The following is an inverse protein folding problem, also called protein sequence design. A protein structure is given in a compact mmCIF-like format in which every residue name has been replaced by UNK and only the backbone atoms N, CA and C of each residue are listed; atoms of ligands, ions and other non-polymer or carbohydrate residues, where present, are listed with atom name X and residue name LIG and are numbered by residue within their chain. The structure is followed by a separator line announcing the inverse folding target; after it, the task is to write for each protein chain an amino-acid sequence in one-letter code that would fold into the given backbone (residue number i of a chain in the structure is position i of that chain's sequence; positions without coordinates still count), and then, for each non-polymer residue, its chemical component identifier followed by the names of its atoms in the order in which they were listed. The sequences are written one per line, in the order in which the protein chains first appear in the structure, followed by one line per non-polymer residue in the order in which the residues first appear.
data_IF_355673164330
#
_entry.id   IF_355673164330
#
_cell.length_a   1.000
_cell.length_b   1.000
_cell.length_c   1.000
_cell.angle_alpha   90.00
_cell.angle_beta   90.00
_cell.angle_gamma   90.00
#
_symmetry.space_group_name_H-M   'P 1'
#
loop_
_entity.id
_entity.type
_entity.pdbx_description
1 polymer ?
#
# COMPACT_ATOMS: atom_id res chain seq x y z
N UNK A 1 -62.13 12.30 -9.99
CA UNK A 1 -61.64 12.55 -9.08
C UNK A 1 -60.10 11.45 -8.70
N UNK A 2 -58.76 12.48 -8.74
CA UNK A 2 -57.65 11.99 -9.08
C UNK A 2 -57.59 10.55 -7.00
N UNK A 3 -56.86 9.77 -7.81
CA UNK A 3 -56.09 8.94 -6.12
C UNK A 3 -54.74 9.54 -6.07
N UNK A 4 -54.51 9.94 -5.06
CA UNK A 4 -53.16 10.07 -4.64
C UNK A 4 -52.45 9.16 -4.40
N UNK A 5 -51.16 9.84 -4.55
CA UNK A 5 -49.86 8.92 -4.56
C UNK A 5 -49.44 8.87 -3.14
N UNK A 6 -48.99 7.98 -2.38
CA UNK A 6 -48.30 8.02 -1.04
C UNK A 6 -46.93 7.54 -1.79
N UNK A 7 -45.78 8.37 -1.25
CA UNK A 7 -44.20 8.63 -1.48
C UNK A 7 -43.80 8.00 -0.24
N UNK A 8 -43.26 6.96 -0.52
CA UNK A 8 -42.31 6.30 0.67
C UNK A 8 -41.26 7.19 0.57
N UNK A 9 -40.55 8.02 1.82
CA UNK A 9 -39.21 8.48 2.22
C UNK A 9 -38.55 7.09 2.90
N UNK A 10 -37.63 6.82 2.00
CA UNK A 10 -36.65 5.54 2.85
C UNK A 10 -35.52 6.62 2.95
N UNK A 11 -35.39 6.38 4.34
CA UNK A 11 -34.49 6.45 5.59
C UNK A 11 -32.82 5.74 4.75
N UNK A 12 -32.26 6.66 5.00
CA UNK A 12 -30.55 6.05 4.47
C UNK A 12 -30.20 5.51 6.10
N UNK A 13 -29.81 4.59 6.33
CA UNK A 13 -29.39 4.29 7.49
C UNK A 13 -27.24 3.93 6.88
N UNK A 14 -26.48 4.61 7.67
CA UNK A 14 -25.26 3.73 7.32
C UNK A 14 -25.14 3.05 7.99
N UNK A 15 -24.39 1.82 6.84
CA UNK A 15 -23.78 0.07 6.98
C UNK A 15 -22.81 0.88 7.96
N UNK A 16 -22.89 0.13 8.96
CA UNK A 16 -21.40 0.17 9.97
C UNK A 16 -20.95 -1.40 9.12
N UNK A 17 -19.32 -1.25 9.21
CA UNK A 17 -18.26 -2.26 9.09
C UNK A 17 -18.54 -3.67 9.87
N UNK A 18 -19.07 -4.40 8.57
CA UNK A 18 -18.99 -5.99 8.85
C UNK A 18 -19.17 -6.45 7.70
N UNK A 19 -18.02 -6.34 6.48
CA UNK A 19 -18.54 -7.57 5.34
C UNK A 19 -17.71 -8.88 5.31
N UNK A 20 -18.37 -10.28 5.44
CA UNK A 20 -18.39 -11.55 5.89
C UNK A 20 -17.01 -11.78 5.39
N UNK A 21 -15.48 -12.32 6.02
CA UNK A 21 -14.72 -12.91 5.30
C UNK A 21 -15.43 -14.34 4.77
N UNK A 22 -15.28 -14.95 3.89
CA UNK A 22 -15.86 -16.23 3.64
C UNK A 22 -15.68 -17.53 4.32
N UNK A 23 -16.70 -17.63 5.62
CA UNK A 23 -16.57 -18.50 6.56
C UNK A 23 -16.91 -19.39 5.86
N UNK A 24 -16.59 -20.87 5.17
CA UNK A 24 -17.36 -21.86 5.06
C UNK A 24 -16.76 -22.68 6.19
N UNK A 25 -17.42 -23.34 6.73
CA UNK A 25 -17.48 -24.42 7.93
C UNK A 25 -16.66 -25.79 7.05
N UNK A 26 -15.80 -26.00 8.13
CA UNK A 26 -15.47 -27.47 7.45
C UNK A 26 -15.91 -28.57 9.06
N UNK A 27 -17.31 -28.63 8.56
CA UNK A 27 -18.20 -29.66 9.29
C UNK A 27 -17.81 -30.82 8.26
N UNK A 28 -16.61 -31.71 7.88
CA UNK A 28 -16.63 -32.94 7.77
C UNK A 28 -15.74 -33.85 8.20
N UNK A 29 -16.51 -34.82 8.84
CA UNK A 29 -15.33 -35.59 9.60
C UNK A 29 -14.63 -36.72 8.71
N UNK A 30 -13.36 -36.87 8.93
CA UNK A 30 -12.34 -37.24 8.15
C UNK A 30 -11.80 -38.37 9.45
N UNK A 31 -11.89 -39.71 9.16
CA UNK A 31 -11.60 -40.82 10.27
C UNK A 31 -9.97 -41.04 10.13
N UNK A 32 -9.31 -41.54 11.45
CA UNK A 32 -7.58 -41.37 10.98
C UNK A 32 -7.45 -42.78 9.94
N UNK A 33 -6.09 -42.54 9.16
CA UNK A 33 -5.38 -43.02 8.71
C UNK A 33 -3.64 -43.10 9.08
N UNK A 34 -3.87 -44.28 9.83
CA UNK A 34 -2.63 -44.77 10.79
C UNK A 34 -1.67 -45.19 9.77
N UNK A 35 -0.41 -44.73 9.29
CA UNK A 35 0.83 -45.42 8.80
C UNK A 35 1.63 -44.86 9.49
N UNK A 36 2.45 -46.17 10.05
CA UNK A 36 3.45 -46.48 11.08
C UNK A 36 4.61 -46.58 9.44
N UNK A 37 6.05 -46.24 10.34
CA UNK A 37 7.77 -46.25 9.99
C UNK A 37 8.05 -46.13 8.32
N UNK A 38 9.21 -45.21 8.16
CA UNK A 38 10.15 -46.20 8.71
C UNK A 38 11.33 -44.88 8.60
N UNK A 39 12.83 -45.05 9.51
CA UNK A 39 13.96 -44.33 9.40
C UNK A 39 14.51 -44.78 8.64
N UNK A 40 15.25 -44.11 7.89
CA UNK A 40 16.35 -44.58 7.05
C UNK A 40 17.70 -43.31 7.34
N UNK A 41 18.48 -43.60 7.54
CA UNK A 41 19.74 -43.07 7.82
C UNK A 41 20.72 -43.87 7.57
N UNK A 42 21.34 -43.26 6.06
CA UNK A 42 22.29 -43.73 5.44
C UNK A 42 23.58 -42.40 5.36
N UNK A 43 24.42 -42.73 6.17
CA UNK A 43 25.45 -41.68 6.82
C UNK A 43 26.82 -42.47 5.19
N UNK A 44 27.28 -41.63 4.54
CA UNK A 44 28.83 -42.49 3.92
C UNK A 44 29.64 -40.96 4.27
N UNK A 45 30.26 -40.85 4.41
CA UNK A 45 32.11 -40.17 4.23
C UNK A 45 32.73 -40.76 3.44
N UNK A 46 33.74 -39.96 3.30
CA UNK A 46 35.54 -39.95 2.47
C UNK A 46 35.20 -39.30 1.22
N UNK A 47 36.62 -38.93 0.44
CA UNK A 47 37.36 -37.98 0.75
C UNK A 47 38.14 -37.04 0.07
N UNK A 48 38.90 -35.80 0.17
CA UNK A 48 40.29 -35.31 -0.79
C UNK A 48 39.49 -35.08 -1.91
N UNK A 49 40.62 -33.97 -3.02
CA UNK A 49 41.01 -33.07 -2.64
C UNK A 49 41.56 -32.24 -3.82
N UNK A 50 41.83 -30.62 -3.79
CA UNK A 50 42.97 -30.46 -4.66
C UNK A 50 42.71 -30.03 -5.85
N UNK A 51 41.86 -28.35 -6.20
CA UNK A 51 43.38 -27.63 -6.85
C UNK A 51 43.01 -27.52 -8.27
N UNK A 52 42.05 -26.71 -8.62
CA UNK A 52 43.37 -25.47 -10.24
C UNK A 52 42.65 -24.26 -9.95
N UNK A 53 44.01 -23.38 -9.70
CA UNK A 53 43.23 -21.91 -10.14
C UNK A 53 43.69 -21.67 -11.51
N UNK A 54 42.34 -20.70 -11.96
CA UNK A 54 42.49 -20.05 -13.36
C UNK A 54 41.29 -19.17 -13.30
N UNK A 55 40.88 -17.96 -12.75
CA UNK A 55 41.55 -16.60 -13.47
C UNK A 55 40.19 -16.14 -14.12
N UNK A 56 39.79 -14.70 -13.43
CA UNK A 56 39.17 -13.87 -13.80
C UNK A 56 37.73 -13.50 -14.85
N UNK A 57 37.18 -12.81 -14.08
CA UNK A 57 36.09 -11.56 -14.76
C UNK A 57 34.69 -11.67 -15.11
N UNK A 58 33.63 -10.89 -15.06
CA UNK A 58 33.24 -10.66 -15.81
C UNK A 58 31.88 -11.47 -15.43
N UNK A 59 30.78 -10.89 -14.73
CA UNK A 59 29.19 -11.15 -14.72
C UNK A 59 28.50 -10.27 -13.97
N UNK A 60 29.18 -9.33 -13.45
CA UNK A 60 28.15 -8.26 -11.99
C UNK A 60 27.13 -7.87 -13.50
N UNK A 61 26.42 -8.43 -13.83
CA UNK A 61 24.96 -7.80 -14.99
C UNK A 61 23.58 -8.08 -13.66
N UNK A 62 23.12 -7.37 -13.56
CA UNK A 62 21.69 -6.77 -12.91
C UNK A 62 20.76 -7.41 -11.90
N UNK A 63 20.89 -7.01 -10.87
CA UNK A 63 20.76 -6.94 -9.43
C UNK A 63 20.35 -5.54 -8.94
N UNK A 64 20.03 -4.99 -9.62
CA UNK A 64 19.10 -3.21 -9.27
C UNK A 64 17.75 -3.51 -8.76
N UNK A 65 17.74 -3.37 -7.50
CA UNK A 65 16.00 -3.49 -6.81
C UNK A 65 15.07 -2.86 -8.08
N UNK A 66 14.31 -3.33 -8.26
CA UNK A 66 12.95 -2.71 -8.80
C UNK A 66 12.90 -1.12 -8.19
N UNK A 67 13.35 0.02 -8.81
CA UNK A 67 13.40 1.43 -8.80
C UNK A 67 11.94 1.58 -8.16
N UNK A 68 11.33 2.01 -7.42
CA UNK A 68 9.92 2.84 -7.20
C UNK A 68 10.17 3.73 -7.60
N UNK A 69 9.33 3.73 -9.06
CA UNK A 69 9.61 5.38 -9.58
C UNK A 69 8.40 5.83 -8.77
N UNK A 70 8.68 6.93 -7.92
CA UNK A 70 8.12 7.97 -7.41
C UNK A 70 8.07 8.57 -8.34
N UNK A 71 6.77 8.69 -9.54
CA UNK A 71 6.01 9.85 -10.03
C UNK A 71 5.56 11.08 -9.09
N UNK A 72 6.09 11.70 -8.81
CA UNK A 72 5.55 13.06 -8.49
C UNK A 72 5.80 14.05 -9.82
N UNK A 73 4.76 13.60 -11.04
CA UNK A 73 4.52 14.60 -12.33
C UNK A 73 4.57 16.19 -11.42
N UNK A 74 5.56 16.86 -11.71
CA UNK A 74 5.36 18.40 -11.48
C UNK A 74 4.32 18.78 -12.07
N UNK A 75 3.43 19.17 -11.01
CA UNK A 75 2.03 20.02 -11.62
C UNK A 75 2.28 20.87 -12.69
N UNK A 76 2.18 20.43 -13.58
CA UNK A 76 2.15 21.76 -15.10
C UNK A 76 1.48 22.64 -14.13
N UNK A 77 1.78 23.66 -14.03
CA UNK A 77 2.11 25.15 -13.99
C UNK A 77 0.85 25.59 -14.71
N UNK A 78 -0.47 26.16 -15.12
CA UNK A 78 -0.89 26.33 -16.31
C UNK A 78 -0.50 27.82 -16.00
N UNK A 79 0.43 28.66 -17.21
CA UNK A 79 0.94 29.64 -17.50
C UNK A 79 0.23 30.85 -16.77
N UNK A 80 0.74 30.82 -15.92
CA UNK A 80 0.23 32.52 -14.99
C UNK A 80 1.73 32.82 -14.26
N UNK A 81 2.29 33.94 -15.13
CA UNK A 81 3.51 34.46 -14.85
C UNK A 81 4.00 34.51 -13.21
N UNK A 82 5.15 34.13 -12.59
CA UNK A 82 5.19 34.44 -11.40
C UNK A 82 5.87 35.61 -10.88
N UNK A 83 4.87 36.83 -11.19
CA UNK A 83 4.92 37.87 -10.61
C UNK A 83 4.83 37.96 -9.29
N UNK A 84 5.89 39.03 -8.29
CA UNK A 84 5.65 38.82 -7.48
C UNK A 84 4.51 39.59 -6.53
N UNK A 85 3.19 38.65 -6.41
CA UNK A 85 1.89 39.01 -6.61
C UNK A 85 1.27 38.01 -5.34
N UNK A 86 1.31 39.14 -4.10
CA UNK A 86 0.26 39.25 -3.09
C UNK A 86 -0.75 37.85 -2.71
N UNK A 87 -0.68 37.20 -1.37
CA UNK A 87 -1.81 36.60 -1.05
C UNK A 87 -2.97 36.91 -2.02
N UNK A 88 -3.25 35.90 -2.48
CA UNK A 88 -4.77 35.89 -3.73
C UNK A 88 -6.11 36.03 -2.32
N UNK A 89 -6.76 37.45 -2.58
CA UNK A 89 -7.93 38.06 -1.95
C UNK A 89 -8.85 36.24 -1.77
N UNK A 90 -8.87 35.49 -1.97
CA UNK A 90 -9.35 33.93 -1.60
C UNK A 90 -8.77 33.07 -0.70
N UNK A 91 -8.29 33.55 -0.46
CA UNK A 91 -7.14 32.89 0.97
C UNK A 91 -7.38 33.33 2.16
N UNK A 92 -7.45 34.68 1.94
CA UNK A 92 -7.66 35.47 3.35
C UNK A 92 -8.81 35.59 3.19
N UNK A 93 -10.22 35.55 2.08
CA UNK A 93 -11.59 35.18 2.57
C UNK A 93 -12.00 34.23 3.01
N UNK A 94 -11.58 33.06 3.31
CA UNK A 94 -11.57 31.46 3.82
C UNK A 94 -11.57 31.54 5.39
N UNK A 95 -10.28 32.50 6.21
CA UNK A 95 -10.38 33.16 7.52
C UNK A 95 -10.61 34.18 7.74
N UNK A 96 -11.82 34.89 6.65
CA UNK A 96 -12.66 35.78 7.63
C UNK A 96 -11.62 37.31 7.58
N UNK A 97 -10.67 37.41 6.59
CA UNK A 97 -9.90 38.63 7.08
C UNK A 97 -9.74 39.64 6.09
N UNK A 98 -10.85 40.87 6.58
CA UNK A 98 -10.67 41.94 5.51
C UNK A 98 -8.91 42.29 4.94
N UNK A 99 -8.64 42.00 3.99
CA UNK A 99 -7.16 42.83 3.41
C UNK A 99 -7.12 44.30 3.53
N UNK A 100 -8.21 45.05 3.33
CA UNK A 100 -8.24 46.12 3.35
C UNK A 100 -8.06 46.94 4.65
N UNK A 101 -8.29 46.04 5.69
CA UNK A 101 -7.89 46.54 7.17
C UNK A 101 -6.12 46.18 7.86
N UNK A 102 -5.82 45.22 6.93
CA UNK A 102 -4.65 44.92 6.99
C UNK A 102 -3.04 46.12 6.87
N UNK A 103 -2.28 46.21 7.91
CA UNK A 103 -0.72 46.90 7.25
C UNK A 103 -0.01 45.76 6.66
N UNK A 104 0.87 46.40 6.04
CA UNK A 104 2.17 45.69 5.09
C UNK A 104 2.74 45.23 5.65
N UNK A 105 2.99 45.12 6.77
CA UNK A 105 3.40 44.12 8.07
C UNK A 105 3.43 43.18 8.67
N UNK A 106 1.90 43.08 8.93
CA UNK A 106 0.78 41.99 9.18
C UNK A 106 1.07 41.04 7.83
N UNK A 107 0.44 41.82 6.79
CA UNK A 107 0.79 40.70 5.23
C UNK A 107 1.84 39.76 5.04
N UNK A 108 3.15 40.71 5.29
CA UNK A 108 4.41 39.93 5.72
C UNK A 108 4.30 39.07 5.99
N UNK A 109 3.99 38.92 7.35
CA UNK A 109 4.03 38.24 8.57
C UNK A 109 2.81 36.47 8.04
N UNK A 110 2.14 37.05 7.65
CA UNK A 110 1.16 35.98 7.25
C UNK A 110 1.65 35.01 6.08
N UNK A 111 1.78 36.00 5.19
CA UNK A 111 2.87 35.23 4.15
C UNK A 111 4.26 34.62 4.39
N UNK A 112 5.08 35.37 5.55
CA UNK A 112 5.90 34.24 5.95
C UNK A 112 5.61 32.93 6.81
N UNK A 113 4.22 33.00 7.17
CA UNK A 113 3.86 31.87 8.06
C UNK A 113 3.12 30.67 7.23
N UNK A 114 2.41 30.92 6.19
CA UNK A 114 1.71 30.28 5.20
C UNK A 114 3.47 29.90 4.03
N UNK A 115 4.33 30.55 4.18
CA UNK A 115 5.36 29.57 3.32
C UNK A 115 6.09 29.08 4.09
N UNK A 116 6.30 29.01 5.34
CA UNK A 116 7.04 28.35 6.41
C UNK A 116 5.71 26.84 6.81
N UNK A 117 4.49 26.67 6.66
CA UNK A 117 3.58 25.95 6.99
C UNK A 117 3.51 25.25 5.82
N UNK A 118 3.59 25.61 4.50
CA UNK A 118 3.45 24.74 3.33
C UNK A 118 5.14 23.96 3.12
N UNK A 119 6.26 24.97 3.40
CA UNK A 119 7.41 24.18 3.27
C UNK A 119 7.69 23.08 4.56
N UNK A 120 6.88 22.99 5.91
CA UNK A 120 6.75 22.15 6.53
C UNK A 120 5.72 21.28 6.20
N UNK A 121 5.16 21.09 5.40
CA UNK A 121 3.82 20.20 4.78
C UNK A 121 4.66 19.52 4.00
N UNK A 122 5.25 20.19 2.86
CA UNK A 122 6.07 19.62 1.77
C UNK A 122 7.58 18.69 2.44
N UNK A 123 8.15 18.98 3.60
CA UNK A 123 9.05 18.49 4.16
C UNK A 123 8.12 16.95 4.66
N UNK A 124 7.08 16.96 5.47
CA UNK A 124 6.74 15.60 5.85
C UNK A 124 6.21 14.57 5.12
N UNK A 125 5.85 15.12 3.67
CA UNK A 125 5.29 14.49 2.72
C UNK A 125 6.30 13.38 2.32
N UNK A 126 7.52 14.79 1.94
CA UNK A 126 8.74 13.56 1.34
C UNK A 126 9.69 12.83 2.17
N UNK A 127 9.62 13.26 3.94
CA UNK A 127 10.00 12.28 4.67
C UNK A 127 9.18 10.70 5.50
N UNK A 128 7.70 11.04 4.70
CA UNK A 128 6.68 10.15 4.85
C UNK A 128 7.10 9.24 3.82
N UNK A 129 7.56 9.28 2.26
CA UNK A 129 7.76 8.74 1.01
C UNK A 129 8.75 8.13 1.09
N UNK A 130 9.92 8.59 2.02
CA UNK A 130 10.96 8.15 2.88
C UNK A 130 10.56 6.15 3.31
N UNK A 131 10.00 6.62 4.37
CA UNK A 131 9.99 5.64 4.96
C UNK A 131 8.43 4.55 4.74
N UNK A 132 7.96 4.52 3.72
CA UNK A 132 6.55 4.19 3.63
C UNK A 132 7.00 3.61 2.08
N UNK A 133 7.55 4.11 1.05
CA UNK A 133 8.40 3.63 0.17
C UNK A 133 8.32 1.69 0.09
N UNK A 134 9.57 1.72 0.60
CA UNK A 134 10.35 0.54 1.05
C UNK A 134 9.13 -0.48 1.49
N UNK A 135 8.08 0.15 2.26
CA UNK A 135 7.27 -0.45 2.78
C UNK A 135 6.26 -1.49 1.99
N UNK A 136 5.65 -0.63 1.33
CA UNK A 136 5.46 -0.60 -0.15
C UNK A 136 5.92 -1.79 -1.04
N UNK A 137 7.23 -1.65 -1.12
CA UNK A 137 7.56 -2.17 -2.03
C UNK A 137 7.67 -3.80 -1.82
N UNK A 138 7.71 -3.80 0.02
CA UNK A 138 7.58 -5.16 0.67
C UNK A 138 6.56 -6.24 0.52
N UNK A 139 5.74 -5.16 0.82
CA UNK A 139 4.24 -5.02 0.90
C UNK A 139 3.47 -6.01 -0.41
N UNK A 140 3.79 -5.65 -1.62
CA UNK A 140 3.99 -5.77 -2.72
C UNK A 140 4.39 -7.61 -3.47
N UNK A 141 5.61 -7.75 -3.13
CA UNK A 141 6.87 -8.57 -2.79
C UNK A 141 5.83 -9.81 -1.95
N UNK A 142 5.31 -9.60 -0.73
CA UNK A 142 4.80 -10.00 -0.23
C UNK A 142 3.17 -11.15 -1.20
N UNK A 143 2.53 -10.45 -1.79
CA UNK A 143 1.95 -11.13 -2.90
C UNK A 143 2.26 -11.74 -4.06
N UNK A 144 3.59 -11.42 -4.60
CA UNK A 144 3.95 -11.48 -5.31
C UNK A 144 4.84 -13.22 -5.06
N UNK A 145 5.12 -13.17 -3.65
CA UNK A 145 5.81 -14.69 -3.18
C UNK A 145 5.07 -15.03 -2.25
N UNK A 146 3.84 -15.35 -1.83
CA UNK A 146 3.44 -15.25 -0.13
C UNK A 146 3.67 -16.46 0.97
N UNK A 147 4.45 -17.28 0.38
CA UNK A 147 4.99 -18.25 1.39
C UNK A 147 6.26 -17.61 1.65
N UNK A 148 7.03 -16.35 1.10
CA UNK A 148 8.21 -15.99 1.39
C UNK A 148 7.71 -14.60 2.25
N UNK A 149 6.86 -14.31 2.10
CA UNK A 149 6.70 -12.92 2.54
C UNK A 149 6.96 -13.11 4.09
N UNK A 150 8.28 -12.12 4.28
CA UNK A 150 8.31 -11.57 5.78
C UNK A 150 7.70 -10.60 6.42
N UNK A 151 6.88 -11.20 7.09
CA UNK A 151 5.37 -9.90 7.88
C UNK A 151 5.98 -9.64 8.76
N UNK A 152 6.82 -10.01 9.50
CA UNK A 152 7.36 -9.62 10.98
C UNK A 152 8.37 -8.30 10.24
N UNK A 153 9.09 -8.04 9.12
CA UNK A 153 9.47 -7.04 8.21
C UNK A 153 8.78 -6.06 7.99
N UNK A 154 7.61 -5.90 7.70
CA UNK A 154 6.68 -5.18 7.42
C UNK A 154 5.73 -4.66 8.33
N UNK A 155 5.06 -4.98 9.14
CA UNK A 155 4.39 -4.91 10.21
C UNK A 155 4.62 -4.46 11.42
N UNK A 156 3.77 -3.21 12.17
CA UNK A 156 4.73 -3.59 13.48
C UNK A 156 4.02 -4.70 14.89
N UNK A 157 4.34 -5.05 15.75
CA UNK A 157 4.28 -5.93 16.40
C UNK A 157 3.26 -5.95 17.14
N UNK A 158 2.13 -7.16 16.89
CA UNK A 158 0.98 -6.56 17.76
C UNK A 158 -0.42 -6.07 17.01
N UNK A 159 0.35 -5.83 15.61
CA UNK A 159 -0.63 -4.49 15.11
C UNK A 159 -2.06 -5.47 13.83
N UNK A 160 -2.84 -4.76 14.08
CA UNK A 160 -4.13 -5.25 13.50
C UNK A 160 -4.00 -5.85 12.23
N UNK A 161 -2.47 -5.15 11.37
CA UNK A 161 -2.03 -5.56 9.56
C UNK A 161 -1.44 -6.57 9.93
N UNK A 162 -0.58 -7.05 10.85
CA UNK A 162 0.20 -8.05 11.15
C UNK A 162 -0.49 -9.14 10.98
N UNK A 163 -1.82 -9.45 11.60
CA UNK A 163 -2.80 -10.87 11.51
C UNK A 163 -3.33 -10.49 10.35
N UNK A 164 -3.52 -9.29 10.18
CA UNK A 164 -4.08 -9.38 8.26
C UNK A 164 -3.56 -9.92 7.38
N UNK A 165 -2.21 -9.57 7.15
CA UNK A 165 -1.44 -9.85 6.34
C UNK A 165 -0.75 -11.29 6.35
N UNK A 166 -0.93 -11.88 7.63
CA UNK A 166 -0.30 -13.37 8.02
C UNK A 166 -1.74 -13.90 7.74
N UNK A 167 -2.68 -13.88 7.75
CA UNK A 167 -3.66 -14.48 7.15
C UNK A 167 -4.23 -14.81 5.98
N UNK A 168 -3.97 -13.18 5.38
CA UNK A 168 -3.57 -12.98 3.60
C UNK A 168 -2.90 -14.04 3.03
N UNK A 169 -1.80 -13.73 3.30
CA UNK A 169 -0.66 -14.72 2.52
C UNK A 169 -1.10 -16.15 2.72
N UNK A 170 -1.30 -16.64 4.16
CA UNK A 170 -1.61 -18.33 4.62
C UNK A 170 -2.85 -18.56 3.33
N UNK A 171 -3.75 -17.83 3.05
CA UNK A 171 -4.60 -17.86 2.06
C UNK A 171 -3.88 -18.02 0.99
N UNK A 172 -3.54 -16.87 0.46
CA UNK A 172 -2.77 -16.65 -1.11
C UNK A 172 -1.49 -18.16 -1.10
N UNK A 173 -1.61 -18.48 -0.56
CA UNK A 173 -0.51 -19.52 -0.23
C UNK A 173 -1.23 -20.56 -0.43
N UNK A 174 -1.89 -21.40 -0.06
CA UNK A 174 -2.73 -22.27 0.45
C UNK A 174 -3.26 -22.33 -0.95
N UNK A 175 -4.61 -21.58 -1.30
CA UNK A 175 -4.98 -21.68 -2.63
C UNK A 175 -3.91 -21.22 -3.69
N UNK A 176 -2.43 -21.44 -4.12
CA UNK A 176 -1.96 -21.32 -4.79
C UNK A 176 -1.67 -19.91 -5.76
N UNK A 177 -2.54 -18.50 -5.27
CA UNK A 177 -2.14 -17.62 -5.72
C UNK A 177 -1.17 -16.52 -5.70
N UNK A 178 -0.57 -16.22 -6.54
CA UNK A 178 -0.04 -15.00 -6.85
C UNK A 178 -0.23 -13.70 -7.61
N UNK A 179 0.46 -12.95 -7.73
CA UNK A 179 0.53 -11.51 -8.71
C UNK A 179 1.96 -11.86 -8.85
N UNK A 180 2.13 -11.20 -10.56
CA UNK A 180 3.31 -11.44 -11.40
C UNK A 180 4.20 -10.32 -11.47
N UNK A 181 5.20 -9.85 -11.31
CA UNK A 181 6.15 -9.33 -11.67
C UNK A 181 6.41 -8.60 -13.04
N UNK A 182 5.82 -7.45 -13.09
CA UNK A 182 5.33 -6.80 -14.47
C UNK A 182 3.87 -7.20 -15.28
N UNK A 183 2.80 -8.09 -14.14
CA UNK A 183 1.71 -8.00 -15.21
C UNK A 183 0.83 -7.43 -13.84
N UNK A 184 0.55 -6.24 -14.31
CA UNK A 184 -0.08 -5.24 -13.61
C UNK A 184 0.52 -4.76 -12.48
N UNK A 185 0.35 -3.87 -11.79
CA UNK A 185 1.00 -3.06 -10.47
C UNK A 185 0.28 -2.65 -9.30
N UNK A 186 0.82 -2.12 -8.35
CA UNK A 186 0.32 -1.16 -7.08
C UNK A 186 1.11 0.02 -7.68
N UNK A 187 -0.14 1.47 -8.72
CA UNK A 187 0.33 2.60 -7.85
C UNK A 187 -0.02 3.40 -6.89
N UNK A 188 1.19 4.43 -6.67
CA UNK A 188 0.26 4.77 -5.12
C UNK A 188 1.01 6.01 -5.10
N UNK A 189 0.44 7.17 -4.63
CA UNK A 189 0.49 8.29 -4.07
C UNK A 189 0.22 8.54 -2.81
N UNK A 190 0.80 9.43 -2.02
CA UNK A 190 0.61 10.08 -0.97
C UNK A 190 -0.41 11.41 -0.92
N UNK A 191 -1.49 11.31 -0.35
CA UNK A 191 -2.11 12.69 -0.26
C UNK A 191 -1.72 13.67 0.56
N UNK A 192 -1.61 13.19 1.81
CA UNK A 192 -1.91 13.49 2.80
C UNK A 192 -0.83 12.78 4.15
N UNK A 193 -0.17 13.61 4.89
CA UNK A 193 0.79 13.50 6.16
C UNK A 193 0.43 14.01 7.40
N UNK A 194 0.20 13.01 8.81
CA UNK A 194 0.67 13.87 9.49
C UNK A 194 1.38 12.97 10.81
N UNK A 195 2.29 13.91 11.21
CA UNK A 195 3.02 13.01 12.33
C UNK A 195 2.46 13.49 13.83
N UNK A 196 1.46 12.84 14.10
CA UNK A 196 1.11 12.94 15.88
C UNK A 196 2.18 12.65 17.08
N UNK A 197 3.36 11.69 16.72
CA UNK A 197 4.44 11.88 17.82
C UNK A 197 5.62 11.74 16.61
N UNK A 198 6.88 11.43 17.61
CA UNK A 198 8.02 11.14 16.72
C UNK A 198 7.81 9.60 15.64
N UNK A 199 7.08 9.01 16.79
CA UNK A 199 7.28 7.18 16.40
C UNK A 199 6.04 7.07 16.13
N UNK A 200 5.19 7.75 15.60
CA UNK A 200 4.02 7.78 14.93
C UNK A 200 3.45 8.50 13.62
N UNK A 201 3.49 7.71 12.23
CA UNK A 201 3.10 8.61 10.95
C UNK A 201 1.64 8.05 10.52
N UNK A 202 0.94 8.99 10.14
CA UNK A 202 -0.23 9.16 9.79
C UNK A 202 -0.45 9.14 8.20
N UNK A 203 -0.80 8.33 6.89
CA UNK A 203 -0.69 8.93 5.87
C UNK A 203 -2.27 8.10 4.83
N UNK A 204 -2.67 9.58 4.11
CA UNK A 204 -3.48 8.93 3.25
C UNK A 204 -3.26 8.98 2.07
N UNK A 205 -3.30 7.75 1.27
CA UNK A 205 -2.81 7.23 -0.10
C UNK A 205 -3.99 7.62 -0.98
N UNK A 206 -3.49 7.87 -2.17
CA UNK A 206 -4.41 7.02 -3.52
C UNK A 206 -4.08 6.07 -3.86
N UNK A 207 -4.07 5.14 -3.75
CA UNK A 207 -3.76 3.52 -4.81
C UNK A 207 -4.37 3.76 -6.04
N UNK A 208 -3.98 3.48 -7.17
CA UNK A 208 -4.71 2.38 -8.22
C UNK A 208 -3.67 1.02 -8.22
N UNK A 209 -4.52 -0.09 -8.07
CA UNK A 209 -4.42 -1.42 -8.28
C UNK A 209 -5.02 -2.48 -9.11
N UNK A 210 -4.12 -2.24 -10.32
CA UNK A 210 -3.79 -3.10 -11.82
C UNK A 210 -3.71 -4.97 -11.11
N UNK A 211 -2.78 -5.03 -10.34
CA UNK A 211 -2.13 -5.82 -10.58
C UNK A 211 -3.39 -7.09 -10.28
N UNK A 212 -2.73 -8.88 -11.30
CA UNK A 212 -3.66 -9.64 -11.72
C UNK A 212 -3.14 -10.84 -10.58
N UNK A 213 -4.05 -11.74 -9.88
CA UNK A 213 -4.01 -12.54 -8.94
C UNK A 213 -4.11 -13.97 -10.58
N UNK A 214 -3.21 -14.98 -10.09
CA UNK A 214 -2.92 -15.98 -10.59
C UNK A 214 -3.14 -17.53 -9.72
N UNK A 215 -3.93 -18.35 -10.10
CA UNK A 215 -3.62 -19.39 -9.83
C UNK A 215 -2.58 -20.81 -10.85
N UNK A 216 -1.98 -20.85 -9.46
CA UNK A 216 -0.68 -21.56 -9.69
C UNK A 216 -0.66 -22.95 -10.10
N UNK A 217 -1.80 -23.52 -9.45
CA UNK A 217 -1.76 -25.48 -9.28
C UNK A 217 -2.02 -25.54 -11.07
N UNK A 218 -1.64 -25.15 -12.12
CA UNK A 218 -1.92 -25.78 -13.47
C UNK A 218 -0.28 -25.13 -14.05
N UNK A 219 0.25 -24.25 -13.58
CA UNK A 219 1.82 -23.52 -14.09
C UNK A 219 2.50 -24.68 -14.79
N UNK A 220 2.89 -25.80 -14.38
CA UNK A 220 3.48 -26.79 -14.73
C UNK A 220 3.29 -27.81 -15.80
N UNK A 221 1.88 -27.28 -15.99
CA UNK A 221 0.78 -28.06 -17.21
C UNK A 221 0.77 -27.40 -18.48
N UNK A 222 0.16 -28.03 -19.00
CA UNK A 222 -0.20 -27.33 -20.60
C UNK A 222 -1.17 -25.67 -20.72
N UNK A 223 -2.21 -25.96 -19.50
CA UNK A 223 -2.99 -25.22 -19.37
C UNK A 223 -2.20 -23.67 -18.41
N UNK A 224 -1.08 -23.99 -18.13
CA UNK A 224 -0.28 -22.68 -17.53
C UNK A 224 -1.12 -22.73 -16.45
N UNK A 225 -0.95 -20.72 -15.64
CA UNK A 225 -1.93 -20.22 -14.74
C UNK A 225 -3.15 -19.47 -15.31
N UNK A 226 -3.67 -19.67 -14.20
CA UNK A 226 -4.94 -19.69 -14.81
C UNK A 226 -5.65 -17.91 -13.88
N UNK A 227 -5.83 -17.18 -14.70
CA UNK A 227 -6.82 -15.40 -13.75
C UNK A 227 -7.21 -15.74 -13.54
N UNK A 228 -7.26 -15.64 -11.59
CA UNK A 228 -8.01 -15.71 -10.42
C UNK A 228 -8.99 -14.70 -10.41
N UNK A 229 -8.44 -13.26 -10.44
CA UNK A 229 -8.77 -12.09 -10.23
C UNK A 229 -8.18 -10.65 -10.94
N UNK A 230 -9.00 -10.45 -11.61
CA UNK A 230 -7.95 -9.04 -13.06
C UNK A 230 -8.56 -7.64 -12.87
N UNK A 231 -9.29 -7.39 -11.17
CA UNK A 231 -10.10 -6.57 -11.06
C UNK A 231 -9.51 -5.12 -11.07
N UNK A 232 -9.61 -4.05 -11.43
CA UNK A 232 -9.03 -2.89 -11.34
C UNK A 232 -9.74 -2.31 -9.77
N UNK A 233 -8.88 -1.94 -9.26
CA UNK A 233 -9.23 -1.53 -8.26
C UNK A 233 -8.57 0.35 -8.12
N UNK A 234 -9.49 1.75 -7.89
CA UNK A 234 -9.07 2.59 -6.83
C UNK A 234 -9.58 2.72 -5.67
N UNK A 235 -8.74 3.15 -5.20
CA UNK A 235 -8.48 3.26 -3.58
C UNK A 235 -7.71 3.89 -2.98
N UNK A 236 -8.53 4.60 -1.86
CA UNK A 236 -8.20 5.50 -1.14
C UNK A 236 -8.24 5.36 0.53
N UNK A 237 -6.43 5.01 1.04
CA UNK A 237 -6.33 4.26 1.93
C UNK A 237 -5.65 4.80 3.33
N UNK A 238 -5.87 4.98 4.16
CA UNK A 238 -5.09 5.76 5.78
C UNK A 238 -4.29 4.51 6.00
N UNK A 239 -3.27 4.74 6.20
CA UNK A 239 -2.09 3.73 6.85
C UNK A 239 -1.63 4.40 7.64
N UNK A 240 -1.30 3.81 9.01
CA UNK A 240 -1.08 4.08 10.36
C UNK A 240 0.34 3.29 10.04
N UNK A 241 1.89 4.18 10.42
CA UNK A 241 2.77 3.68 10.71
C UNK A 241 3.82 3.53 12.19
N UNK A 242 4.14 2.62 12.48
CA UNK A 242 4.65 3.03 13.88
C UNK A 242 6.28 2.05 13.63
N UNK A 243 7.35 3.50 14.55
CA UNK A 243 8.40 3.00 14.66
C UNK A 243 8.07 2.18 15.72
N UNK A 244 9.63 0.94 15.85
CA UNK A 244 9.49 0.09 16.12
C UNK A 244 11.63 -0.80 15.59
N UNK A 245 12.30 -0.42 17.02
CA UNK A 245 13.57 -0.93 17.37
C UNK A 245 14.30 0.15 15.62
N UNK A 246 13.89 1.37 15.92
CA UNK A 246 14.27 2.37 15.03
C UNK A 246 13.51 2.47 13.45
N UNK A 247 12.76 1.41 12.84
CA UNK A 247 12.60 1.20 12.01
C UNK A 247 10.65 1.69 11.62
N UNK A 248 10.44 1.84 10.57
CA UNK A 248 9.25 2.59 10.60
C UNK A 248 8.27 1.04 9.96
N UNK A 249 7.58 0.67 10.47
CA UNK A 249 6.90 -0.44 10.23
C UNK A 249 4.79 -0.18 10.09
N UNK A 250 4.42 -1.20 9.32
CA UNK A 250 2.60 -0.81 9.28
C UNK A 250 2.11 -1.13 10.43
N UNK A 251 1.52 -0.34 11.60
CA UNK A 251 0.45 -0.74 12.29
C UNK A 251 -0.88 -0.72 11.49
N UNK A 252 -1.33 0.20 10.89
CA UNK A 252 -2.75 -0.20 10.45
C UNK A 252 -2.88 0.25 9.01
N UNK A 253 -4.10 -0.61 8.71
CA UNK A 253 -4.44 -0.38 7.37
C UNK A 253 -6.17 -0.27 7.34
N UNK A 254 -6.62 0.97 6.56
CA UNK A 254 -8.52 1.12 6.54
C UNK A 254 -8.52 1.93 5.07
N UNK A 255 -9.27 1.10 4.59
CA UNK A 255 -9.70 1.36 2.98
C UNK A 255 -10.87 2.37 3.26
N UNK A 256 -10.65 3.61 3.26
CA UNK A 256 -11.64 4.64 2.98
C UNK A 256 -13.00 4.80 2.09
N UNK A 257 -12.44 4.48 0.92
CA UNK A 257 -12.92 4.09 -0.38
C UNK A 257 -12.61 3.32 -1.29
N UNK A 258 -13.28 2.69 -2.10
CA UNK A 258 -12.55 1.65 -3.40
C UNK A 258 -13.88 1.69 -4.02
N UNK A 259 -13.15 1.58 -5.53
CA UNK A 259 -14.46 1.65 -6.86
C UNK A 259 -13.65 0.29 -7.98
N UNK A 260 -14.23 -0.38 -8.05
CA UNK A 260 -13.49 -1.16 -9.48
C UNK A 260 -14.35 -0.56 -10.78
N UNK A 261 -15.06 0.58 -10.52
CA UNK A 261 -15.23 1.32 -11.75
C UNK A 261 -14.72 2.93 -12.24
N UNK A 262 -15.01 3.18 -10.78
CA UNK A 262 -14.48 4.79 -10.98
C UNK A 262 -13.29 5.12 -10.37
N UNK A 263 -12.51 5.45 -11.39
CA UNK A 263 -10.99 6.58 -10.87
C UNK A 263 -10.85 7.64 -10.26
N UNK A 264 -11.60 7.57 -8.81
CA UNK A 264 -11.71 8.61 -7.84
C UNK A 264 -10.35 9.91 -7.15
N UNK A 265 -9.50 9.00 -7.44
CA UNK A 265 -7.89 9.46 -6.75
C UNK A 265 -6.83 9.44 -8.29
N UNK A 266 -5.78 10.27 -8.50
CA UNK A 266 -5.02 9.72 -9.42
C UNK A 266 -3.59 9.61 -8.39
N UNK A 267 -2.82 8.36 -8.65
CA UNK A 267 -1.27 8.35 -7.44
C UNK A 267 0.05 8.98 -8.68
#
# INVERSE_FOLDING_TARGET
MVPSRHRACLHYQPLTDKEPFMSRSPDARVAPYVRSATCVRVATCFVAAAGLLAAASVLAACSQPPEALVFNPPIEATDGAVGKDNIGNDDLAELGIDESTLTDAVKKEIEATFADATASETTLLSDAGIHFAPLMTEWINCFNAPDKCRIAKITAPDSPERSRLTEATAYYTAEQLRTRPGEGRLEWAIESAQAPSNDALRLVTCEYDTRIYFDVSLADTELGDIIFDSTVWTRRVEWGLRRVDDAWRIESRRIERRSPVERFCQP
#
